data_IF_352608512986
#
_entry.id   IF_352608512986
#
_cell.length_a   1.000
_cell.length_b   1.000
_cell.length_c   1.000
_cell.angle_alpha   90.00
_cell.angle_beta   90.00
_cell.angle_gamma   90.00
#
_symmetry.space_group_name_H-M   'P 1'
#
loop_
_entity.id
_entity.type
_entity.pdbx_description
1 polymer ?
#
# COMPACT_ATOMS: atom_id res chain seq x y z
N UNK A 1 23.33 12.78 -0.48
CA UNK A 1 22.60 12.99 0.25
C UNK A 1 21.20 11.55 -0.46
N UNK A 2 21.52 10.30 0.26
CA UNK A 2 20.76 9.51 -0.30
C UNK A 2 19.55 9.49 -0.77
N UNK A 3 19.05 9.28 -2.43
CA UNK A 3 17.79 9.66 -2.96
C UNK A 3 16.66 8.53 -2.31
N UNK A 4 16.18 8.95 -0.81
CA UNK A 4 15.26 7.34 -0.38
C UNK A 4 14.08 8.30 -1.55
N UNK A 5 13.28 6.91 -2.37
CA UNK A 5 11.97 7.12 -2.87
C UNK A 5 10.93 7.00 -1.91
N UNK A 6 10.44 7.61 -1.64
CA UNK A 6 9.46 7.95 -0.66
C UNK A 6 8.68 6.53 -0.78
N UNK A 7 8.45 6.01 0.59
CA UNK A 7 7.40 4.91 1.09
C UNK A 7 6.15 4.64 0.39
N UNK A 8 5.33 4.48 -0.33
CA UNK A 8 4.02 3.96 -0.33
C UNK A 8 3.44 2.93 0.53
N UNK A 9 2.68 2.48 0.86
CA UNK A 9 2.15 1.30 1.27
C UNK A 9 0.17 1.70 0.99
N UNK A 10 -0.14 0.59 -0.06
CA UNK A 10 -1.40 0.58 -0.70
C UNK A 10 -2.19 -0.58 0.43
N UNK A 11 -3.25 -0.26 0.80
CA UNK A 11 -3.79 -1.26 2.01
C UNK A 11 -5.35 -1.34 1.28
N UNK A 12 -5.74 -2.87 0.88
CA UNK A 12 -6.78 -2.96 0.08
C UNK A 12 -7.63 -3.54 1.08
N UNK A 13 -8.76 -3.00 1.42
CA UNK A 13 -10.17 -3.65 2.25
C UNK A 13 -10.74 -4.43 1.39
N UNK A 14 -10.92 -4.85 -0.13
CA UNK A 14 -11.99 -5.15 -0.05
C UNK A 14 -11.03 -5.50 -1.92
N UNK A 15 -11.58 -6.41 -2.98
CA UNK A 15 -10.73 -6.90 -4.40
C UNK A 15 -10.78 -5.67 -5.12
N UNK A 16 -9.54 -5.30 -5.17
CA UNK A 16 -9.54 -3.67 -6.13
C UNK A 16 -10.26 -4.15 -7.39
N UNK A 17 -10.96 -2.70 -7.71
CA UNK A 17 -11.67 -2.53 -9.29
C UNK A 17 -10.27 -2.44 -10.03
N UNK A 18 -10.94 -2.03 -11.58
CA UNK A 18 -9.51 -1.93 -12.34
C UNK A 18 -8.98 -0.36 -11.99
N UNK A 19 -10.21 0.50 -11.45
CA UNK A 19 -10.14 1.90 -11.48
C UNK A 19 -9.41 1.96 -10.09
N UNK A 20 -9.16 1.13 -9.04
CA UNK A 20 -8.34 0.78 -8.01
C UNK A 20 -6.79 1.10 -8.39
N UNK A 21 -6.73 -0.03 -9.62
CA UNK A 21 -5.79 -0.57 -9.83
C UNK A 21 -4.79 0.57 -10.49
N UNK A 22 -5.52 1.69 -11.30
CA UNK A 22 -5.74 2.71 -12.08
C UNK A 22 -4.26 3.94 -11.39
N UNK A 23 -5.41 3.67 -10.33
CA UNK A 23 -5.75 5.17 -9.17
C UNK A 23 -3.47 4.49 -8.36
N UNK A 24 -3.83 3.26 -8.13
CA UNK A 24 -2.37 2.85 -7.45
C UNK A 24 -1.10 3.02 -8.25
N UNK A 25 -1.38 2.29 -9.56
CA UNK A 25 -0.26 2.75 -10.41
C UNK A 25 -0.14 4.17 -10.76
N UNK A 26 -0.71 4.99 -11.01
CA UNK A 26 -0.28 6.36 -10.92
C UNK A 26 0.64 7.03 -9.85
N UNK A 27 -0.30 6.46 -8.38
CA UNK A 27 0.32 6.80 -7.10
C UNK A 27 1.37 5.89 -6.72
N UNK A 28 1.86 4.83 -7.25
CA UNK A 28 3.32 4.45 -7.40
C UNK A 28 4.13 4.46 -8.29
N UNK A 29 3.89 5.16 -9.36
CA UNK A 29 4.88 5.86 -10.48
C UNK A 29 6.57 5.97 -10.22
N UNK A 30 6.49 6.98 -9.16
CA UNK A 30 7.73 7.49 -8.53
C UNK A 30 8.02 7.37 -7.06
N UNK A 31 7.36 6.50 -6.78
CA UNK A 31 7.58 5.76 -5.16
C UNK A 31 8.24 4.42 -4.88
N UNK A 32 7.85 4.03 -3.68
CA UNK A 32 9.18 2.88 -2.70
C UNK A 32 7.44 2.16 -3.13
N UNK A 33 6.12 1.37 -3.37
CA UNK A 33 5.18 0.86 -3.61
C UNK A 33 5.34 -0.53 -2.81
N UNK A 34 4.68 -0.55 -1.59
CA UNK A 34 4.23 -1.75 -0.90
C UNK A 34 2.43 -1.60 -0.84
N UNK A 35 2.32 -3.28 -1.07
CA UNK A 35 0.94 -3.69 -1.01
C UNK A 35 0.23 -4.95 0.21
N UNK A 36 -1.16 -4.52 0.38
CA UNK A 36 -1.35 -4.95 1.62
C UNK A 36 -2.87 -5.32 1.40
N UNK A 37 -3.67 -6.74 1.50
CA UNK A 37 -4.60 -7.40 1.62
C UNK A 37 -5.27 -7.91 2.66
N UNK A 38 -6.17 -6.79 3.32
CA UNK A 38 -7.08 -7.13 3.93
C UNK A 38 -8.16 -7.95 4.15
N UNK A 39 -8.27 -8.13 2.88
CA UNK A 39 -10.23 -8.72 2.15
C UNK A 39 -9.56 -10.34 1.99
N UNK A 40 -8.21 -11.19 2.09
CA UNK A 40 -7.96 -12.18 1.79
C UNK A 40 -7.42 -13.07 2.98
N UNK A 41 -8.05 -14.04 3.30
CA UNK A 41 -7.66 -15.26 4.61
C UNK A 41 -8.17 -14.61 5.77
N UNK A 42 -6.89 -14.76 6.36
CA UNK A 42 -6.87 -14.07 8.07
C UNK A 42 -5.79 -13.13 8.08
N UNK A 43 -5.70 -12.47 7.49
CA UNK A 43 -4.11 -11.00 7.61
C UNK A 43 -3.87 -11.11 9.20
N UNK A 44 -2.73 -10.94 8.71
CA UNK A 44 -1.05 -10.88 9.77
C UNK A 44 -1.23 -9.30 10.19
N UNK A 45 -2.27 -8.77 11.28
CA UNK A 45 -1.95 -7.49 11.44
C UNK A 45 -0.85 -7.09 11.81
N UNK A 46 -0.09 -7.44 12.57
CA UNK A 46 1.41 -7.07 13.41
C UNK A 46 2.18 -6.94 12.25
N UNK A 47 2.20 -7.41 11.08
CA UNK A 47 3.11 -7.23 9.94
C UNK A 47 2.00 -6.28 9.48
N UNK A 48 1.17 -5.91 8.98
CA UNK A 48 0.53 -4.73 8.72
C UNK A 48 0.74 -3.10 9.55
N UNK A 49 0.99 -3.63 10.94
CA UNK A 49 0.93 -2.49 12.00
C UNK A 49 2.47 -2.32 11.74
N UNK A 50 3.50 -3.22 10.93
CA UNK A 50 5.03 -2.96 10.90
C UNK A 50 5.07 -2.43 9.76
N UNK A 51 4.31 -2.90 8.83
CA UNK A 51 4.55 -2.00 7.22
C UNK A 51 3.79 -0.63 6.95
N UNK A 52 2.56 -0.26 7.64
CA UNK A 52 2.54 1.21 8.23
C UNK A 52 3.50 1.94 8.67
N UNK A 53 4.29 1.68 9.62
CA UNK A 53 5.78 2.39 10.30
C UNK A 53 6.30 2.58 9.22
N UNK A 54 6.74 1.58 8.34
CA UNK A 54 7.75 1.81 7.55
C UNK A 54 7.47 2.63 6.23
N UNK A 55 6.23 2.84 6.05
CA UNK A 55 5.78 3.66 5.01
C UNK A 55 5.55 5.23 5.39
N UNK A 56 6.49 5.99 4.60
CA UNK A 56 6.01 7.53 4.68
C UNK A 56 4.73 7.89 4.66
N UNK A 57 3.68 7.15 3.25
CA UNK A 57 2.13 7.32 3.52
C UNK A 57 1.62 6.11 3.04
N UNK A 58 0.51 6.16 3.52
CA UNK A 58 -0.43 4.70 3.81
C UNK A 58 -1.25 5.16 3.14
N UNK A 59 -2.31 4.50 2.15
CA UNK A 59 -3.51 5.00 1.27
C UNK A 59 -4.31 3.12 1.41
N UNK A 60 -5.33 4.00 1.80
CA UNK A 60 -6.65 2.44 2.54
C UNK A 60 -7.35 2.81 1.30
N UNK A 61 -7.48 1.27 0.47
CA UNK A 61 -8.64 1.59 -0.43
C UNK A 61 -9.87 0.78 0.15
N UNK A 62 -10.90 0.63 -0.36
CA UNK A 62 -12.26 0.00 -0.05
C UNK A 62 -13.26 -0.26 -1.46
#
# INVERSE_FOLDING_TARGET
>A
MSDEKMKILHVYRSEPTDDVKKLVEILSRDRDAKEFSLYVGEPNYDILVQMIREADKTVSWW
#
